data_IF_835859641914
#
_entry.id   IF_835859641914
#
_cell.length_a   1.000
_cell.length_b   1.000
_cell.length_c   1.000
_cell.angle_alpha   90.00
_cell.angle_beta   90.00
_cell.angle_gamma   90.00
#
_symmetry.space_group_name_H-M   'P 1'
#
loop_
_entity.id
_entity.type
_entity.pdbx_description
1 polymer ?
#
# COMPACT_ATOMS: atom_id res chain seq x y z
N UNK A 1 -52.74 -43.69 76.26
CA UNK A 1 -52.42 -42.93 75.05
C UNK A 1 -52.19 -41.68 75.17
N UNK A 2 -50.60 -41.43 75.35
CA UNK A 2 -50.38 -39.78 75.51
C UNK A 2 -49.78 -39.39 74.06
N UNK A 3 -50.53 -38.51 73.09
CA UNK A 3 -50.44 -38.17 72.22
C UNK A 3 -48.62 -37.60 72.54
N UNK A 4 -47.62 -37.83 72.14
CA UNK A 4 -46.37 -36.59 72.10
C UNK A 4 -46.44 -35.57 70.71
N UNK A 5 -46.74 -34.68 70.92
CA UNK A 5 -46.28 -34.08 69.94
C UNK A 5 -44.52 -33.64 70.13
N UNK A 6 -44.08 -34.28 68.96
CA UNK A 6 -43.16 -33.64 68.48
C UNK A 6 -43.28 -32.55 67.55
N UNK A 7 -42.53 -31.25 68.39
CA UNK A 7 -41.84 -30.01 67.95
C UNK A 7 -40.88 -30.83 67.06
N UNK A 8 -41.05 -30.16 66.08
CA UNK A 8 -40.07 -30.07 64.84
C UNK A 8 -39.49 -29.16 64.76
N UNK A 9 -38.34 -29.58 65.49
CA UNK A 9 -37.08 -27.70 65.45
C UNK A 9 -37.45 -27.44 63.88
N UNK A 10 -37.52 -26.19 63.61
CA UNK A 10 -37.08 -25.44 62.00
C UNK A 10 -35.96 -24.72 62.38
N UNK A 11 -34.78 -26.00 61.98
CA UNK A 11 -33.52 -25.41 61.79
C UNK A 11 -33.27 -24.51 60.71
N UNK A 12 -33.50 -23.35 61.22
CA UNK A 12 -33.01 -22.17 60.55
C UNK A 12 -31.70 -22.25 59.75
N UNK A 13 -31.14 -22.66 60.06
CA UNK A 13 -29.21 -23.24 59.58
C UNK A 13 -29.18 -23.97 58.91
N UNK A 14 -30.27 -24.77 58.61
CA UNK A 14 -30.48 -25.73 57.39
C UNK A 14 -31.05 -24.71 56.49
N UNK A 15 -31.85 -24.01 56.44
CA UNK A 15 -32.20 -23.28 55.30
C UNK A 15 -31.40 -22.10 54.62
N UNK A 16 -30.89 -21.60 55.61
CA UNK A 16 -30.12 -20.77 55.00
C UNK A 16 -28.63 -21.23 54.51
N UNK A 17 -27.85 -22.36 54.80
CA UNK A 17 -26.85 -23.32 53.97
C UNK A 17 -27.73 -23.49 52.72
N UNK A 18 -28.87 -24.69 52.58
CA UNK A 18 -29.34 -24.61 51.56
C UNK A 18 -29.72 -23.38 50.35
N UNK A 19 -30.16 -22.47 50.76
CA UNK A 19 -30.40 -20.73 50.22
C UNK A 19 -28.91 -20.39 49.68
N UNK A 20 -27.97 -20.88 50.44
CA UNK A 20 -26.51 -20.09 50.17
C UNK A 20 -26.26 -20.77 49.43
N UNK A 21 -26.00 -21.94 48.84
CA UNK A 21 -25.39 -22.82 48.08
C UNK A 21 -26.34 -22.68 47.02
N UNK A 22 -27.50 -22.28 46.86
CA UNK A 22 -28.02 -22.04 45.14
C UNK A 22 -27.98 -20.63 44.79
N UNK A 23 -27.67 -20.02 45.95
CA UNK A 23 -27.05 -18.52 45.41
C UNK A 23 -25.67 -18.81 44.45
N UNK A 24 -25.07 -19.36 45.14
CA UNK A 24 -23.24 -19.63 44.80
C UNK A 24 -23.51 -20.06 43.35
N UNK A 25 -24.07 -21.16 42.65
CA UNK A 25 -24.45 -22.07 41.93
C UNK A 25 -25.15 -20.93 40.85
N UNK A 26 -25.93 -20.20 40.93
CA UNK A 26 -26.25 -19.15 40.55
C UNK A 26 -25.55 -18.10 39.72
N UNK A 27 -24.62 -17.32 40.81
CA UNK A 27 -23.50 -16.86 40.38
C UNK A 27 -22.64 -17.35 39.57
N UNK A 28 -22.15 -18.90 40.12
CA UNK A 28 -21.46 -19.46 39.16
C UNK A 28 -21.70 -19.73 37.61
N UNK A 29 -22.80 -20.17 37.12
CA UNK A 29 -23.52 -20.08 36.33
C UNK A 29 -23.68 -18.99 35.85
N UNK A 30 -24.28 -17.80 36.32
CA UNK A 30 -24.31 -16.40 35.42
C UNK A 30 -23.05 -16.11 34.70
N UNK A 31 -22.06 -15.87 35.97
CA UNK A 31 -20.26 -16.06 34.80
C UNK A 31 -19.76 -16.66 34.23
N UNK A 32 -20.61 -18.06 34.19
CA UNK A 32 -20.03 -18.96 33.19
C UNK A 32 -20.99 -18.76 31.73
N UNK A 33 -22.50 -17.96 32.05
CA UNK A 33 -23.13 -17.75 30.74
C UNK A 33 -22.53 -15.98 30.22
N UNK A 34 -22.26 -15.18 31.38
CA UNK A 34 -21.62 -14.00 30.44
C UNK A 34 -20.46 -14.29 29.89
N UNK A 35 -19.40 -14.93 29.81
CA UNK A 35 -18.26 -15.72 29.55
C UNK A 35 -18.38 -16.12 28.40
N UNK A 36 -19.54 -16.98 27.96
CA UNK A 36 -19.45 -17.62 27.03
C UNK A 36 -20.73 -16.25 25.94
N UNK A 37 -21.23 -15.53 26.68
CA UNK A 37 -21.74 -14.56 25.77
C UNK A 37 -20.61 -13.55 25.30
N UNK A 38 -19.40 -13.21 26.23
CA UNK A 38 -18.45 -12.70 25.73
C UNK A 38 -17.88 -12.62 24.46
N UNK A 39 -17.93 -14.04 24.27
CA UNK A 39 -16.94 -15.13 23.25
C UNK A 39 -17.36 -15.12 22.30
N UNK A 40 -19.02 -15.52 22.21
CA UNK A 40 -19.67 -15.62 21.54
C UNK A 40 -20.21 -14.33 20.41
N UNK A 41 -20.33 -13.41 21.19
CA UNK A 41 -20.55 -11.88 20.83
C UNK A 41 -19.19 -10.94 20.52
N UNK A 42 -18.75 -10.79 18.89
CA UNK A 42 -17.99 -10.42 19.02
C UNK A 42 -18.44 -8.80 19.32
N UNK A 43 -17.63 -7.68 20.09
CA UNK A 43 -17.88 -6.37 20.39
C UNK A 43 -18.06 -5.20 19.30
N UNK A 44 -19.01 -4.52 19.33
CA UNK A 44 -18.89 -3.81 18.35
C UNK A 44 -18.23 -2.85 17.90
N UNK A 45 -16.83 -2.74 18.51
CA UNK A 45 -15.53 -1.88 18.41
C UNK A 45 -14.69 -2.98 17.53
N UNK A 46 -15.01 -4.18 17.45
CA UNK A 46 -14.26 -5.29 16.82
C UNK A 46 -14.65 -5.03 15.31
N UNK A 47 -15.85 -5.33 15.08
CA UNK A 47 -16.78 -5.41 13.95
C UNK A 47 -16.37 -3.91 13.71
N UNK A 48 -16.29 -2.93 13.90
CA UNK A 48 -15.87 -1.61 13.20
C UNK A 48 -14.44 -1.66 12.91
N UNK A 49 -13.55 -2.10 14.19
CA UNK A 49 -11.67 -1.80 13.50
C UNK A 49 -11.57 -2.99 12.03
N UNK A 50 -12.57 -4.15 12.23
CA UNK A 50 -12.09 -4.92 11.36
C UNK A 50 -12.56 -4.40 9.70
N UNK A 51 -13.87 -3.75 10.18
CA UNK A 51 -14.41 -2.96 8.53
C UNK A 51 -13.06 -2.08 8.22
N UNK A 52 -13.06 -0.88 8.89
CA UNK A 52 -11.94 -0.55 8.95
C UNK A 52 -10.48 -0.72 8.27
N UNK A 53 -9.73 -1.84 8.47
CA UNK A 53 -8.68 -2.62 8.27
C UNK A 53 -9.22 -3.44 6.91
N UNK A 54 -10.37 -3.71 6.56
CA UNK A 54 -11.03 -4.60 5.23
C UNK A 54 -10.55 -3.06 3.90
N UNK A 55 -11.23 -2.04 4.34
CA UNK A 55 -11.39 -0.50 3.53
C UNK A 55 -10.08 -0.49 3.42
N UNK A 56 -9.21 -0.18 4.44
CA UNK A 56 -7.88 0.32 3.90
C UNK A 56 -7.06 -0.50 3.42
N UNK A 57 -7.25 -2.07 3.40
CA UNK A 57 -6.68 -2.92 2.83
C UNK A 57 -7.45 -2.97 0.80
N UNK A 58 -8.71 -2.56 0.72
CA UNK A 58 -9.15 -2.13 -0.29
C UNK A 58 -8.45 -1.28 -0.85
N UNK A 59 -8.39 0.00 -0.53
CA UNK A 59 -7.84 1.17 -0.75
C UNK A 59 -6.46 1.13 -1.04
N UNK A 60 -5.78 0.11 -0.32
CA UNK A 60 -4.26 0.04 -0.79
C UNK A 60 -4.13 -0.62 -1.92
N UNK A 61 -4.78 -1.68 -2.01
CA UNK A 61 -5.07 -2.46 -3.25
C UNK A 61 -5.28 -1.95 -4.60
N UNK A 62 -6.15 -0.55 -4.36
CA UNK A 62 -6.24 0.30 -5.50
C UNK A 62 -5.73 1.18 -6.04
N UNK A 63 -4.81 1.99 -4.93
CA UNK A 63 -3.11 2.70 -4.94
C UNK A 63 -2.56 1.63 -5.58
N UNK A 64 -2.20 0.39 -5.14
CA UNK A 64 -0.85 -0.26 -5.93
C UNK A 64 -1.58 -0.26 -7.22
N UNK A 65 -2.45 -0.68 -7.79
CA UNK A 65 -3.19 -0.70 -9.10
C UNK A 65 -2.59 0.35 -10.27
N UNK A 66 -3.21 1.91 -9.48
CA UNK A 66 -3.10 3.02 -9.87
C UNK A 66 -1.57 3.10 -10.14
N UNK A 67 -0.60 2.71 -9.12
CA UNK A 67 1.17 2.80 -9.57
C UNK A 67 1.54 2.11 -10.24
N UNK A 68 1.05 1.13 -10.44
CA UNK A 68 0.99 -0.16 -11.61
C UNK A 68 1.11 0.55 -13.12
N UNK A 69 -0.72 1.08 -12.88
CA UNK A 69 -0.78 1.73 -14.26
C UNK A 69 0.33 2.91 -14.57
N UNK A 70 0.69 3.98 -13.46
CA UNK A 70 1.64 4.73 -13.50
C UNK A 70 3.05 4.27 -13.77
N UNK A 71 3.32 3.65 -13.88
CA UNK A 71 4.59 2.51 -14.05
C UNK A 71 4.39 2.32 -15.86
N UNK A 72 3.83 1.48 -15.80
CA UNK A 72 3.41 1.13 -17.09
C UNK A 72 3.44 2.44 -18.26
N UNK A 73 2.97 3.65 -17.73
CA UNK A 73 2.84 4.91 -18.71
C UNK A 73 3.73 5.46 -19.02
N UNK A 74 5.22 5.23 -17.33
CA UNK A 74 6.24 5.64 -17.31
C UNK A 74 7.32 5.07 -18.20
N UNK A 75 7.35 3.61 -18.65
CA UNK A 75 7.80 2.87 -19.40
C UNK A 75 7.24 3.48 -20.62
N UNK A 76 6.55 3.53 -21.09
CA UNK A 76 6.15 3.99 -22.34
C UNK A 76 6.73 5.56 -23.10
N UNK A 77 6.55 6.35 -21.66
CA UNK A 77 7.70 7.50 -22.04
C UNK A 77 9.13 7.50 -21.98
N UNK A 78 9.56 6.73 -21.51
CA UNK A 78 11.07 6.39 -21.54
C UNK A 78 11.36 5.67 -22.76
N UNK A 79 10.43 4.68 -22.96
CA UNK A 79 10.58 3.95 -24.55
C UNK A 79 10.66 5.27 -26.04
N UNK A 80 9.68 6.41 -25.81
CA UNK A 80 9.79 7.26 -26.80
C UNK A 80 10.87 8.27 -26.34
N UNK A 81 11.31 8.45 -25.27
CA UNK A 81 12.34 8.93 -25.10
C UNK A 81 13.33 8.60 -25.97
N UNK A 82 13.76 7.17 -25.73
CA UNK A 82 15.42 6.46 -26.32
C UNK A 82 15.08 6.49 -27.66
N UNK A 83 13.79 5.52 -28.19
CA UNK A 83 13.62 5.62 -29.71
C UNK A 83 13.17 6.82 -31.01
N UNK A 84 12.55 8.01 -30.02
CA UNK A 84 11.96 8.86 -30.85
C UNK A 84 12.89 9.99 -30.64
N UNK A 85 13.04 10.48 -29.50
CA UNK A 85 13.24 12.45 -29.27
C UNK A 85 14.81 12.04 -29.27
N UNK A 86 15.83 11.14 -28.50
CA UNK A 86 17.13 10.97 -28.75
C UNK A 86 17.67 10.50 -30.07
N UNK A 87 17.28 9.93 -30.59
CA UNK A 87 17.69 9.42 -32.13
C UNK A 87 17.20 10.34 -33.16
N UNK A 88 16.26 11.38 -32.88
CA UNK A 88 16.16 12.43 -34.05
C UNK A 88 17.05 13.24 -33.99
N UNK A 89 18.11 13.76 -32.02
CA UNK A 89 18.91 14.89 -32.29
C UNK A 89 19.94 14.21 -31.91
N UNK A 90 20.14 12.66 -32.38
CA UNK A 90 21.37 12.12 -32.33
C UNK A 90 22.26 11.68 -30.67
N UNK A 91 21.71 11.72 -30.13
CA UNK A 91 21.53 11.81 -28.33
C UNK A 91 21.52 10.35 -28.26
N UNK A 92 22.67 10.49 -26.90
CA UNK A 92 22.74 8.85 -26.56
C UNK A 92 21.71 8.74 -25.59
N UNK A 93 21.16 7.07 -25.24
CA UNK A 93 19.54 6.49 -24.29
C UNK A 93 20.46 7.09 -22.83
N UNK A 94 19.31 6.97 -21.84
CA UNK A 94 20.09 7.46 -20.41
C UNK A 94 19.71 6.27 -19.84
N UNK A 95 21.51 5.20 -19.41
CA UNK A 95 21.24 4.25 -18.93
C UNK A 95 20.17 3.80 -18.04
N UNK A 96 19.85 2.14 -17.62
CA UNK A 96 18.86 2.20 -16.63
C UNK A 96 19.47 2.34 -15.17
N UNK A 97 20.67 2.21 -15.17
CA UNK A 97 21.32 2.64 -13.88
C UNK A 97 20.81 3.89 -13.17
N UNK A 98 20.73 5.19 -13.86
CA UNK A 98 20.28 6.00 -13.54
C UNK A 98 18.91 6.57 -13.56
N UNK A 99 17.94 5.52 -14.47
CA UNK A 99 16.78 5.89 -13.98
C UNK A 99 16.63 4.85 -12.88
N UNK A 100 16.57 3.93 -12.55
CA UNK A 100 15.79 3.02 -11.37
C UNK A 100 16.74 3.37 -10.18
N UNK A 101 18.04 4.22 -10.37
CA UNK A 101 18.80 4.65 -8.75
C UNK A 101 19.44 3.38 -8.05
N UNK A 102 19.54 3.50 -6.96
CA UNK A 102 20.46 2.82 -6.00
C UNK A 102 19.81 2.02 -5.21
N UNK A 103 20.22 0.59 -5.01
CA UNK A 103 19.67 -0.48 -4.42
C UNK A 103 19.59 -0.31 -2.84
N UNK A 104 19.91 1.15 -2.50
CA UNK A 104 19.77 1.59 -0.89
C UNK A 104 18.75 1.81 0.08
N UNK A 105 17.80 2.06 -0.95
CA UNK A 105 16.72 2.07 -0.07
C UNK A 105 15.65 1.10 -0.26
N UNK A 106 16.13 -0.32 -0.67
CA UNK A 106 15.35 -1.41 -0.57
C UNK A 106 15.56 -2.28 1.32
N UNK A 107 16.41 -1.83 1.42
CA UNK A 107 17.20 -2.15 2.86
C UNK A 107 16.20 -1.14 3.60
N UNK A 108 15.68 0.26 3.52
CA UNK A 108 14.90 0.72 4.53
C UNK A 108 13.56 0.38 4.63
N UNK A 109 12.96 0.10 3.28
CA UNK A 109 11.61 -0.22 3.01
C UNK A 109 11.24 -1.85 3.80
N UNK A 110 12.28 -2.66 3.54
CA UNK A 110 12.25 -3.89 4.52
C UNK A 110 12.17 -3.90 6.39
N UNK A 111 13.00 -3.11 6.57
CA UNK A 111 13.02 -2.46 7.89
C UNK A 111 11.48 -1.49 8.06
N UNK A 112 10.84 -0.92 7.25
CA UNK A 112 9.59 -0.51 8.02
C UNK A 112 8.32 -1.32 7.34
N UNK A 113 8.42 -2.33 6.41
CA UNK A 113 7.94 -3.60 6.60
C UNK A 113 7.53 -4.32 7.54
N UNK A 114 9.00 -4.74 8.71
CA UNK A 114 8.87 -5.27 10.22
C UNK A 114 8.01 -4.52 11.03
N UNK A 115 8.21 -3.16 10.61
CA UNK A 115 8.01 -2.65 12.02
C UNK A 115 5.58 -2.58 11.84
N UNK A 116 5.36 -2.57 10.60
CA UNK A 116 4.44 -2.53 10.10
C UNK A 116 3.68 -3.12 9.92
N UNK A 117 3.06 -3.81 10.61
CA UNK A 117 2.19 -5.15 10.21
C UNK A 117 1.53 -5.78 8.11
N UNK A 118 1.85 -4.68 7.54
CA UNK A 118 1.18 -3.87 6.55
C UNK A 118 2.30 -3.97 5.56
N UNK A 119 2.87 -5.18 5.04
CA UNK A 119 3.53 -5.52 4.02
C UNK A 119 3.43 -4.95 2.57
N UNK A 120 2.00 -4.88 2.10
CA UNK A 120 1.55 -3.96 0.98
C UNK A 120 1.72 -2.42 1.13
N UNK A 121 1.69 -2.04 2.62
CA UNK A 121 1.63 -0.63 2.39
C UNK A 121 3.07 -0.33 2.20
N UNK A 122 4.07 -1.40 3.11
CA UNK A 122 5.49 -0.50 2.55
C UNK A 122 5.68 -0.96 1.04
N UNK A 123 5.15 -2.17 0.31
CA UNK A 123 5.80 -2.22 -1.13
C UNK A 123 5.33 -1.24 -1.80
N UNK A 124 4.02 -0.37 -1.85
CA UNK A 124 3.11 0.61 -2.53
C UNK A 124 4.36 1.94 -2.27
N UNK A 125 4.96 2.20 -0.78
CA UNK A 125 5.77 3.51 -0.15
C UNK A 125 7.01 3.20 -1.31
N UNK A 126 8.11 2.00 -1.42
CA UNK A 126 8.72 1.85 -2.09
C UNK A 126 8.32 1.56 -3.74
N UNK A 127 7.58 1.41 -4.30
CA UNK A 127 7.10 1.74 -5.76
C UNK A 127 6.80 2.90 -6.17
N UNK A 128 6.10 3.87 -4.69
CA UNK A 128 5.39 5.62 -5.48
C UNK A 128 6.96 5.90 -5.07
N UNK A 129 8.15 5.79 -4.40
CA UNK A 129 9.22 6.47 -4.32
C UNK A 129 10.42 6.40 -5.43
N UNK A 130 9.89 4.50 -5.79
CA UNK A 130 10.80 4.31 -7.53
C UNK A 130 10.27 5.43 -8.66
N UNK A 131 9.19 5.24 -8.73
CA UNK A 131 8.22 5.86 -9.60
C UNK A 131 8.59 7.44 -9.62
N UNK A 132 8.38 8.42 -8.57
CA UNK A 132 8.59 9.62 -8.27
C UNK A 132 10.22 9.63 -8.69
N UNK A 133 11.28 8.90 -8.73
CA UNK A 133 12.48 8.90 -9.02
C UNK A 133 12.62 9.23 -10.63
N UNK A 134 11.68 7.63 -11.50
CA UNK A 134 11.75 7.65 -12.63
C UNK A 134 11.18 8.98 -13.79
N UNK A 135 9.97 9.55 -12.71
CA UNK A 135 9.34 11.07 -13.34
C UNK A 135 10.32 11.90 -13.40
N UNK A 136 10.97 12.41 -12.27
CA UNK A 136 12.61 13.35 -11.51
C UNK A 136 13.20 13.29 -13.38
N UNK A 137 13.95 11.95 -13.11
CA UNK A 137 14.82 11.32 -14.70
C UNK A 137 14.13 11.90 -15.40
N UNK A 138 13.30 11.09 -15.80
CA UNK A 138 12.38 11.43 -17.50
C UNK A 138 12.24 13.21 -17.90
N UNK A 139 11.71 14.04 -16.54
CA UNK A 139 11.60 15.16 -16.86
C UNK A 139 12.62 16.20 -17.14
N UNK A 140 13.79 15.63 -16.52
CA UNK A 140 15.63 16.33 -16.56
C UNK A 140 15.66 15.85 -18.25
N UNK A 141 15.06 14.41 -18.31
CA UNK A 141 15.64 14.44 -19.91
C UNK A 141 14.77 15.18 -21.14
N UNK A 142 13.53 15.43 -20.48
CA UNK A 142 12.94 16.37 -21.67
C UNK A 142 13.41 17.74 -22.01
N UNK A 143 13.89 18.55 -20.62
CA UNK A 143 14.44 19.21 -20.37
C UNK A 143 16.06 19.24 -21.76
N UNK A 144 16.90 18.52 -21.32
CA UNK A 144 18.04 18.01 -22.27
C UNK A 144 17.28 17.96 -23.98
N UNK A 145 16.34 16.83 -24.09
CA UNK A 145 15.62 17.51 -25.61
C UNK A 145 15.43 18.29 -25.94
N UNK A 146 14.53 19.59 -24.67
CA UNK A 146 14.41 20.70 -25.28
C UNK A 146 15.59 21.97 -25.96
N UNK A 147 16.63 21.55 -25.22
CA UNK A 147 18.03 22.50 -25.32
C UNK A 147 18.12 22.06 -26.59
N UNK A 148 18.52 20.44 -26.84
CA UNK A 148 18.80 20.42 -28.45
C UNK A 148 17.97 20.47 -29.83
N UNK A 149 17.04 20.31 -29.03
CA UNK A 149 15.58 20.87 -30.19
C UNK A 149 15.77 22.57 -30.63
N UNK A 150 16.26 23.41 -29.93
CA UNK A 150 16.62 25.18 -30.11
C UNK A 150 17.72 24.70 -30.30
N UNK A 151 18.60 24.10 -29.86
CA UNK A 151 20.34 24.30 -30.99
C UNK A 151 20.39 23.39 -32.76
N UNK A 152 19.52 22.64 -32.72
CA UNK A 152 18.99 22.26 -34.03
C UNK A 152 18.45 23.23 -34.56
N UNK A 153 17.64 23.68 -34.39
CA UNK A 153 16.55 25.19 -35.00
C UNK A 153 17.32 26.02 -35.41
N UNK A 154 18.39 26.53 -34.69
CA UNK A 154 19.64 27.39 -34.88
C UNK A 154 20.60 26.96 -36.13
N UNK A 155 20.33 25.74 -36.09
CA UNK A 155 21.51 24.99 -36.81
C UNK A 155 21.24 25.33 -37.89
N UNK A 156 19.81 25.06 -38.22
CA UNK A 156 18.93 24.80 -39.46
C UNK A 156 18.76 26.16 -40.34
N UNK A 157 18.44 27.15 -39.38
CA UNK A 157 18.56 28.67 -39.50
C UNK A 157 20.03 29.28 -40.40
N UNK A 158 21.10 28.70 -39.50
CA UNK A 158 21.76 28.70 -40.04
C UNK A 158 22.99 27.96 -41.53
N UNK A 159 21.89 27.04 -41.97
CA UNK A 159 22.92 25.67 -43.41
C UNK A 159 22.03 26.94 -44.58
N UNK A 160 23.21 26.95 -45.39
CA UNK A 160 23.03 27.82 -46.57
C UNK A 160 22.12 27.19 -47.47
N UNK A 161 21.40 27.45 -47.71
CA UNK A 161 20.66 26.94 -49.21
C UNK A 161 21.23 26.62 -50.28
N UNK A 162 22.39 25.28 -49.94
CA UNK A 162 22.93 24.74 -51.48
C UNK A 162 21.80 24.41 -52.06
N UNK A 163 21.57 25.19 -53.21
CA UNK A 163 20.84 24.43 -54.44
C UNK A 163 22.13 23.25 -55.08
N UNK A 164 21.44 22.58 -55.36
CA UNK A 164 22.38 21.11 -55.33
C UNK A 164 22.68 21.46 -57.05
N UNK A 165 23.77 21.76 -57.30
CA UNK A 165 24.27 22.27 -58.62
C UNK A 165 23.85 20.69 -59.67
N UNK A 166 23.05 20.54 -60.06
CA UNK A 166 23.27 19.53 -60.94
C UNK A 166 24.39 19.45 -61.72
N UNK A 167 25.29 19.00 -61.73
CA UNK A 167 26.37 18.88 -62.23
C UNK A 167 26.16 18.00 -63.81
N UNK A 168 25.46 18.87 -65.24
CA UNK A 168 25.40 18.00 -66.32
C UNK A 168 26.92 18.18 -67.05
N UNK A 169 27.69 17.96 -66.46
CA UNK A 169 29.29 17.14 -67.27
C UNK A 169 29.41 16.58 -66.76
N UNK A 170 29.45 15.63 -65.65
CA UNK A 170 29.43 14.17 -65.20
C UNK A 170 28.52 12.97 -66.04
N UNK A 171 29.71 12.88 -67.09
CA UNK A 171 29.28 11.67 -67.97
C UNK A 171 30.17 10.45 -67.53
#
# INVERSE_FOLDING_TARGET
>A
ETLAMEQVEHDWGYWIRQTGIYIIAGIILGILFLFLFLTFFPSPREKQLQREKETLQSQLEVLNHQVDQMQIVMVDLQQRDDNLYRVLFGAEPIPLSIRQGTQRKIEYYENIAQMTNSQLAADLTLKVDMLAKEIYTQAKSYDEVLAMSKTQEIRMENIPAIQPVMNKDLK
#
